data_IF_921072966957
#
_entry.id   IF_921072966957
#
_cell.length_a   1.000
_cell.length_b   1.000
_cell.length_c   1.000
_cell.angle_alpha   90.00
_cell.angle_beta   90.00
_cell.angle_gamma   90.00
#
_symmetry.space_group_name_H-M   'P 1'
#
loop_
_entity.id
_entity.type
_entity.pdbx_description
1 polymer ?
#
# COMPACT_ATOMS: atom_id res chain seq x y z
N UNK A 1 -16.09 20.12 -5.34
CA UNK A 1 -15.64 18.79 -5.66
C UNK A 1 -14.77 18.71 -4.46
N UNK A 2 -14.56 17.09 -3.64
CA UNK A 2 -13.65 17.33 -3.32
C UNK A 2 -12.15 16.77 -3.99
N UNK A 3 -11.02 17.73 -3.62
CA UNK A 3 -10.18 17.29 -4.63
C UNK A 3 -9.20 15.63 -4.18
N UNK A 4 -7.74 15.52 -4.51
CA UNK A 4 -7.35 14.42 -3.99
C UNK A 4 -6.33 15.07 -2.85
N UNK A 5 -6.04 13.72 -1.95
CA UNK A 5 -5.12 14.06 -0.65
C UNK A 5 -3.66 13.50 -0.95
N UNK A 6 -2.87 14.91 -1.12
CA UNK A 6 -1.62 14.93 -1.58
C UNK A 6 -0.56 14.69 -0.37
N UNK A 7 0.53 14.27 -0.33
CA UNK A 7 1.56 14.37 1.09
C UNK A 7 3.04 14.33 0.25
N UNK A 8 3.47 15.54 0.10
CA UNK A 8 5.40 15.23 -0.06
C UNK A 8 5.83 14.43 0.83
N UNK A 9 6.52 13.21 -0.37
CA UNK A 9 7.41 12.06 0.57
C UNK A 9 8.86 12.87 0.77
N UNK A 10 9.40 12.89 2.12
CA UNK A 10 10.09 13.72 2.59
C UNK A 10 11.97 13.30 3.12
N UNK A 11 12.14 11.96 2.32
CA UNK A 11 12.81 10.87 2.96
C UNK A 11 12.39 9.46 2.40
N UNK A 12 13.56 8.44 2.45
CA UNK A 12 13.17 6.97 2.33
C UNK A 12 12.73 6.84 3.19
N UNK A 13 12.20 6.78 4.24
CA UNK A 13 12.11 6.39 5.93
C UNK A 13 10.38 7.12 5.43
N UNK A 14 10.06 7.64 5.21
CA UNK A 14 8.45 8.20 5.19
C UNK A 14 7.89 7.74 3.74
N UNK A 15 9.51 7.31 2.56
CA UNK A 15 8.89 6.80 1.13
C UNK A 15 8.22 5.49 1.84
N UNK A 16 9.02 4.71 2.57
CA UNK A 16 9.20 2.96 3.02
C UNK A 16 7.87 3.06 3.73
N UNK A 17 7.57 3.82 4.83
CA UNK A 17 6.37 3.76 5.94
C UNK A 17 4.78 3.82 4.48
N UNK A 18 4.88 5.30 4.09
CA UNK A 18 3.82 5.14 2.77
C UNK A 18 3.49 3.98 1.74
N UNK A 19 4.60 3.16 1.42
CA UNK A 19 4.73 2.24 0.40
C UNK A 19 3.40 1.14 1.52
N UNK A 20 4.32 0.67 2.92
CA UNK A 20 3.96 -0.43 3.51
C UNK A 20 2.63 0.15 3.94
N UNK A 21 2.09 1.20 4.06
CA UNK A 21 0.34 2.12 4.31
C UNK A 21 -0.44 1.56 3.44
N UNK A 22 0.03 1.36 2.47
CA UNK A 22 -0.88 1.45 0.99
C UNK A 22 -1.07 0.14 0.72
N UNK A 23 -0.36 -0.54 0.78
CA UNK A 23 -0.18 -2.12 0.78
C UNK A 23 -0.86 -2.92 1.98
N UNK A 24 -1.16 -2.46 3.14
CA UNK A 24 -1.94 -2.11 4.25
C UNK A 24 -3.49 -2.20 4.02
N UNK A 25 -3.88 -1.23 3.25
CA UNK A 25 -5.07 -0.74 3.37
C UNK A 25 -6.06 -1.87 2.89
N UNK A 26 -6.15 -2.56 2.13
CA UNK A 26 -6.83 -3.66 1.61
C UNK A 26 -7.10 -4.44 3.21
N UNK A 27 -6.01 -4.83 3.50
CA UNK A 27 -5.99 -5.25 5.18
C UNK A 27 -6.92 -4.82 6.30
N UNK A 28 -6.97 -3.63 6.21
CA UNK A 28 -7.81 -2.72 7.47
C UNK A 28 -8.90 -2.45 6.93
N UNK A 29 -9.52 -2.31 5.49
CA UNK A 29 -10.31 -2.08 4.89
C UNK A 29 -11.27 -3.85 5.39
N UNK A 30 -10.35 -4.58 5.02
CA UNK A 30 -11.29 -6.08 5.59
C UNK A 30 -11.31 -6.72 4.58
N UNK A 31 -10.79 -6.78 3.43
CA UNK A 31 -11.11 -7.26 1.92
C UNK A 31 -10.23 -8.19 2.06
N UNK A 32 -9.25 -9.00 2.59
CA UNK A 32 -8.29 -9.37 2.23
C UNK A 32 -7.61 -10.04 4.04
N UNK A 33 -7.43 -11.44 4.23
CA UNK A 33 -6.45 -11.57 5.44
C UNK A 33 -4.94 -10.86 5.22
N UNK A 34 -4.36 -10.93 4.02
CA UNK A 34 -2.90 -10.26 4.10
C UNK A 34 -2.72 -9.56 3.08
N UNK A 35 -2.04 -8.45 2.57
CA UNK A 35 -1.95 -7.73 1.70
C UNK A 35 -1.54 -7.89 -0.02
N UNK A 36 -0.60 -9.19 0.42
CA UNK A 36 -0.12 -10.25 -0.82
C UNK A 36 -1.51 -10.72 -1.26
N UNK A 37 -2.62 -11.25 -1.07
CA UNK A 37 -3.69 -11.92 -1.70
C UNK A 37 -4.68 -10.46 -2.52
N UNK A 38 -4.52 -8.93 -1.92
CA UNK A 38 -4.96 -7.78 -2.93
C UNK A 38 -4.07 -7.97 -4.35
N UNK A 39 -4.86 -8.72 -5.13
CA UNK A 39 -4.50 -8.85 -6.60
C UNK A 39 -4.06 -7.25 -7.49
N UNK A 40 -4.64 -6.10 -7.31
CA UNK A 40 -4.56 -5.06 -7.60
C UNK A 40 -3.69 -4.10 -7.25
N UNK A 41 -3.19 -4.94 -6.36
CA UNK A 41 -1.62 -3.63 -5.53
C UNK A 41 0.10 -4.75 -5.87
N UNK A 42 0.99 -3.96 -5.89
CA UNK A 42 2.39 -4.19 -5.82
C UNK A 42 3.05 -5.30 -4.97
N UNK A 43 1.92 -5.48 -3.58
CA UNK A 43 2.39 -6.10 -2.77
C UNK A 43 1.89 -7.41 -3.17
N UNK A 44 0.67 -8.11 -4.14
CA UNK A 44 0.72 -9.36 -4.68
C UNK A 44 1.88 -9.81 -5.66
N UNK A 45 2.49 -8.31 -6.26
CA UNK A 45 3.65 -8.79 -7.42
C UNK A 45 4.69 -9.18 -6.92
N UNK A 46 5.07 -8.34 -5.52
CA UNK A 46 6.32 -8.67 -5.00
C UNK A 46 6.66 -10.05 -4.65
N UNK A 47 5.16 -10.64 -3.73
CA UNK A 47 4.82 -11.81 -3.25
C UNK A 47 5.21 -13.04 -4.24
N UNK A 48 5.12 -12.87 -5.46
CA UNK A 48 5.12 -13.78 -6.74
C UNK A 48 6.71 -13.79 -6.84
N UNK A 49 7.17 -12.52 -6.76
CA UNK A 49 8.81 -12.65 -7.19
C UNK A 49 10.13 -13.16 -6.24
N UNK A 50 9.39 -13.09 -5.41
CA UNK A 50 10.37 -13.10 -3.73
C UNK A 50 10.68 -14.85 -3.87
#
# INVERSE_FOLDING_TARGET
MPDYFDRFIRDQKHFKAVVEYIHQNPVKAGLVAAAQDWPWSSAAETARNA
#
